data_IF_907402784350
#
_entry.id   IF_907402784350
#
_cell.length_a   1.000
_cell.length_b   1.000
_cell.length_c   1.000
_cell.angle_alpha   90.00
_cell.angle_beta   90.00
_cell.angle_gamma   90.00
#
_symmetry.space_group_name_H-M   'P 1'
#
loop_
_entity.id
_entity.type
_entity.pdbx_description
1 polymer ?
#
# COMPACT_ATOMS: atom_id res chain seq x y z
N UNK A 1 10.14 10.23 13.29
CA UNK A 1 9.36 10.49 11.69
C UNK A 1 9.83 12.12 11.58
N UNK A 2 10.40 12.66 10.84
CA UNK A 2 10.63 14.11 10.25
C UNK A 2 8.65 14.56 10.05
N UNK A 3 8.56 15.78 10.51
CA UNK A 3 7.72 16.36 9.93
C UNK A 3 6.92 16.15 8.16
N UNK A 4 7.81 15.84 7.26
CA UNK A 4 7.57 15.45 5.74
C UNK A 4 6.77 13.85 5.96
N UNK A 5 8.20 13.49 6.55
CA UNK A 5 7.12 11.69 6.66
C UNK A 5 6.52 11.14 7.10
N UNK A 6 5.62 12.01 8.46
CA UNK A 6 4.53 12.18 8.94
C UNK A 6 3.46 12.44 7.91
N UNK A 7 3.58 13.39 7.37
CA UNK A 7 2.74 14.11 6.02
C UNK A 7 2.65 12.96 5.05
N UNK A 8 3.45 12.57 4.59
CA UNK A 8 3.40 11.46 3.57
C UNK A 8 3.00 9.89 4.22
N UNK A 9 2.93 9.73 5.12
CA UNK A 9 2.87 8.52 6.04
C UNK A 9 1.17 8.40 6.09
N UNK A 10 0.57 9.91 6.39
CA UNK A 10 -1.03 10.54 6.29
C UNK A 10 -1.41 10.16 5.23
N UNK A 11 -0.68 10.81 4.17
CA UNK A 11 -1.37 10.29 3.34
C UNK A 11 -1.62 9.55 2.52
N UNK A 12 -0.78 8.43 2.73
CA UNK A 12 -0.84 7.05 2.30
C UNK A 12 -2.10 6.44 3.23
N UNK A 13 -2.43 6.45 4.24
CA UNK A 13 -3.39 5.98 5.63
C UNK A 13 -4.64 6.87 5.08
N UNK A 14 -4.63 8.04 4.73
CA UNK A 14 -5.85 8.79 4.02
C UNK A 14 -6.35 8.34 2.85
N UNK A 15 -5.27 8.12 1.88
CA UNK A 15 -5.97 6.78 0.65
C UNK A 15 -6.39 5.58 0.96
N UNK A 16 -6.21 4.86 1.88
CA UNK A 16 -6.40 3.56 1.92
C UNK A 16 -7.85 3.87 2.94
N UNK A 17 -7.70 4.69 4.19
CA UNK A 17 -9.08 4.54 4.72
C UNK A 17 -10.05 5.15 4.26
N UNK A 18 -10.31 6.85 3.59
CA UNK A 18 -10.65 7.66 3.05
C UNK A 18 -11.38 6.80 1.59
N UNK A 19 -10.57 6.04 0.18
CA UNK A 19 -10.69 6.22 -0.93
C UNK A 19 -11.21 5.01 -0.80
N UNK A 20 -10.06 3.86 -0.14
CA UNK A 20 -10.39 2.27 -0.52
C UNK A 20 -11.42 1.74 -0.35
N UNK A 21 -12.08 0.89 -0.55
CA UNK A 21 -13.17 -0.20 -0.34
C UNK A 21 -12.90 -1.28 -0.13
N UNK A 22 -13.31 -2.19 0.81
CA UNK A 22 -13.46 -3.66 0.48
C UNK A 22 -13.81 -4.28 -0.70
N UNK A 23 -13.74 -4.72 -2.32
CA UNK A 23 -14.31 -5.22 -3.44
C UNK A 23 -15.28 -6.51 -2.80
N UNK A 24 -14.48 -7.37 -2.03
CA UNK A 24 -15.85 -8.64 -1.87
C UNK A 24 -15.58 -9.23 -0.29
N UNK A 25 -16.49 -10.35 -0.26
CA UNK A 25 -16.57 -10.94 0.99
C UNK A 25 -17.90 -10.12 2.27
N UNK A 26 -17.57 -10.51 3.36
CA UNK A 26 -18.28 -10.01 4.53
C UNK A 26 -18.15 -8.08 4.98
N UNK A 27 -17.18 -7.91 4.30
CA UNK A 27 -16.57 -6.30 4.61
C UNK A 27 -16.72 -5.67 3.12
N UNK A 28 -17.78 -6.08 2.57
CA UNK A 28 -17.80 -5.37 0.94
C UNK A 28 -18.47 -4.41 0.88
N UNK A 29 -18.15 -3.27 0.67
CA UNK A 29 -18.39 -1.71 0.50
C UNK A 29 -17.79 -0.90 1.21
N UNK A 30 -17.56 -1.51 2.30
CA UNK A 30 -16.78 -1.08 3.74
C UNK A 30 -15.24 -0.33 3.51
N UNK A 31 -15.39 0.99 4.06
CA UNK A 31 -13.57 1.34 3.90
C UNK A 31 -12.69 0.45 4.31
N UNK A 32 -11.62 0.57 3.82
CA UNK A 32 -10.41 -0.26 4.22
C UNK A 32 -9.36 0.22 5.14
N UNK A 33 -9.85 -0.11 6.61
CA UNK A 33 -9.04 0.19 7.90
C UNK A 33 -8.02 -0.73 7.82
N UNK A 34 -6.76 0.23 7.95
CA UNK A 34 -5.59 -0.30 8.50
C UNK A 34 -5.49 -1.31 9.69
N UNK A 35 -4.64 -2.22 9.35
CA UNK A 35 -4.47 -2.88 10.71
C UNK A 35 -2.66 -2.50 11.05
N UNK A 36 -2.73 -2.55 12.60
CA UNK A 36 -1.37 -1.77 13.34
C UNK A 36 -0.26 -2.31 12.58
N UNK A 37 -0.44 -3.67 12.08
CA UNK A 37 1.37 -3.89 11.54
C UNK A 37 1.34 -3.03 10.08
N UNK A 38 0.02 -2.59 9.19
CA UNK A 38 0.35 -2.41 8.19
C UNK A 38 0.20 -0.80 8.49
N UNK A 39 -0.06 -0.17 9.62
CA UNK A 39 0.56 1.13 9.81
C UNK A 39 2.58 0.66 10.25
N UNK A 40 2.55 -0.26 10.96
CA UNK A 40 4.19 -0.25 10.52
C UNK A 40 4.57 0.02 9.36
N UNK A 41 4.34 -1.52 8.55
CA UNK A 41 4.61 -1.13 7.25
C UNK A 41 5.04 -0.22 6.50
N UNK A 42 4.02 0.96 6.23
CA UNK A 42 3.62 2.41 5.58
C UNK A 42 5.14 3.34 6.55
N UNK A 43 4.78 3.18 7.65
CA UNK A 43 5.80 4.16 8.32
C UNK A 43 7.54 4.24 7.74
N UNK A 44 8.01 3.12 7.66
CA UNK A 44 9.07 2.63 7.29
C UNK A 44 9.46 2.70 5.66
N UNK A 45 7.75 2.49 4.68
CA UNK A 45 8.16 2.51 3.22
C UNK A 45 7.75 4.19 2.60
N UNK A 46 6.98 4.83 3.27
CA UNK A 46 6.63 6.21 2.87
C UNK A 46 6.72 7.13 4.13
N UNK A 47 7.37 6.64 5.43
CA UNK A 47 7.16 7.90 6.30
C UNK A 47 8.47 7.80 6.37
N UNK A 48 9.26 7.29 6.29
CA UNK A 48 11.17 7.55 6.38
C UNK A 48 11.25 7.73 5.14
N UNK A 49 12.29 9.23 5.51
CA UNK A 49 12.34 9.99 4.87
C UNK A 49 14.34 10.35 4.76
N UNK A 50 14.99 9.96 3.73
CA UNK A 50 16.57 10.73 3.89
C UNK A 50 16.15 12.26 4.05
N UNK A 51 17.14 12.90 4.29
CA UNK A 51 17.32 14.29 4.50
C UNK A 51 16.78 14.89 3.22
N UNK A 52 17.25 14.47 1.87
CA UNK A 52 16.45 15.44 0.71
C UNK A 52 15.23 15.06 0.37
N UNK A 53 14.26 14.05 1.22
CA UNK A 53 12.80 13.97 1.19
C UNK A 53 12.55 12.93 0.44
N UNK A 54 13.39 12.19 -0.43
CA UNK A 54 12.98 10.41 -0.94
C UNK A 54 13.44 9.70 0.15
N UNK A 55 12.24 8.31 -0.24
CA UNK A 55 12.47 7.52 0.73
C UNK A 55 13.62 7.05 1.68
N UNK A 56 13.97 6.19 2.36
CA UNK A 56 15.20 6.43 3.02
C UNK A 56 14.41 4.29 2.46
N UNK A 57 13.98 3.62 2.47
CA UNK A 57 13.65 2.36 2.29
C UNK A 57 13.03 2.44 0.92
N UNK A 58 13.72 1.70 0.27
CA UNK A 58 12.94 1.47 -1.67
C UNK A 58 12.59 0.22 -1.80
N UNK A 59 13.03 -0.63 -0.93
CA UNK A 59 12.95 -2.10 -0.97
C UNK A 59 12.26 -2.96 0.51
N UNK A 60 11.28 -3.37 0.53
CA UNK A 60 11.07 -3.84 1.53
C UNK A 60 10.30 -5.70 1.44
N UNK A 61 11.27 -6.50 2.71
CA UNK A 61 10.81 -8.11 2.34
C UNK A 61 10.10 -7.67 3.79
N UNK A 62 8.33 -8.54 3.39
CA UNK A 62 7.24 -8.30 4.31
C UNK A 62 6.76 -10.09 4.72
N UNK A 63 7.10 -10.52 5.65
CA UNK A 63 6.38 -12.03 5.61
C UNK A 63 5.45 -12.22 6.70
N UNK A 64 4.05 -12.41 6.08
CA UNK A 64 3.10 -12.30 6.40
C UNK A 64 1.95 -13.81 5.90
N UNK A 65 1.70 -14.18 7.18
CA UNK A 65 0.58 -15.45 7.05
C UNK A 65 -0.39 -15.22 5.97
N UNK A 66 -1.32 -16.54 6.02
CA UNK A 66 -2.10 -16.64 5.27
C UNK A 66 -3.46 -15.94 5.96
N UNK A 67 -4.55 -15.11 4.98
CA UNK A 67 -5.76 -14.89 5.68
C UNK A 67 -5.69 -13.11 6.07
N UNK A 68 -4.46 -12.96 6.07
CA UNK A 68 -3.53 -11.49 7.14
C UNK A 68 -4.24 -10.33 6.19
N UNK A 69 -4.88 -10.25 4.89
CA UNK A 69 -5.13 -9.61 4.16
C UNK A 69 -4.22 -8.43 2.85
N UNK A 70 -3.02 -9.26 2.94
CA UNK A 70 -1.67 -9.29 2.55
C UNK A 70 -1.94 -8.66 0.90
N UNK A 71 -2.45 -9.59 0.23
CA UNK A 71 -3.08 -8.75 -1.14
C UNK A 71 -3.42 -7.91 -1.36
N UNK A 72 -4.71 -7.70 -0.58
CA UNK A 72 -5.17 -6.42 -0.89
C UNK A 72 -4.39 -5.41 -0.09
N UNK A 73 -3.40 -5.34 0.28
CA UNK A 73 -2.79 -4.54 0.98
C UNK A 73 -1.91 -4.18 -0.26
N UNK A 74 -1.27 -4.98 -1.18
CA UNK A 74 -0.35 -4.87 -2.21
C UNK A 74 -1.17 -4.24 -3.35
N UNK A 75 -2.57 -4.43 -3.44
CA UNK A 75 -3.79 -3.61 -4.11
C UNK A 75 -3.49 -2.00 -4.36
N UNK A 76 -4.10 -2.36 -2.82
CA UNK A 76 -4.09 -0.90 -2.24
C UNK A 76 -2.60 0.42 -2.35
N UNK A 77 -1.67 -0.97 -2.28
CA UNK A 77 -0.34 -0.25 -2.63
C UNK A 77 0.22 0.21 -4.37
N UNK A 78 -0.80 -0.89 -5.16
CA UNK A 78 -0.65 -0.29 -6.54
C UNK A 78 -1.46 0.55 -6.86
N UNK A 79 -2.02 0.72 -6.47
CA UNK A 79 -3.21 1.86 -6.70
C UNK A 79 -3.10 3.27 -5.95
N UNK A 80 -2.43 3.36 -4.82
CA UNK A 80 -1.59 4.57 -4.80
C UNK A 80 -0.65 5.18 -5.17
N UNK A 81 0.65 4.02 -5.34
CA UNK A 81 1.68 4.15 -6.52
C UNK A 81 0.90 4.83 -7.53
N UNK A 82 -0.14 4.54 -8.36
CA UNK A 82 -0.71 4.47 -9.52
C UNK A 82 -0.94 5.99 -9.30
N UNK A 83 -1.83 6.17 -8.67
CA UNK A 83 -3.02 7.67 -8.88
C UNK A 83 -2.29 8.65 -7.78
N UNK A 84 -1.77 8.54 -6.57
CA UNK A 84 -1.35 9.11 -5.46
C UNK A 84 0.20 9.39 -5.03
N UNK A 85 0.89 8.94 -5.34
CA UNK A 85 2.23 9.41 -5.04
C UNK A 85 2.92 10.40 -5.62
N UNK A 86 2.40 10.46 -6.65
CA UNK A 86 3.02 12.12 -7.26
C UNK A 86 4.12 11.56 -8.00
N UNK A 87 4.57 10.65 -8.73
CA UNK A 87 5.51 10.01 -9.60
C UNK A 87 4.92 10.32 -10.71
N UNK A 88 5.33 11.28 -11.86
CA UNK A 88 4.62 11.06 -13.42
C UNK A 88 4.97 9.87 -13.93
N UNK A 89 4.28 9.49 -14.67
CA UNK A 89 4.53 8.02 -15.30
C UNK A 89 4.40 6.94 -14.81
N UNK A 90 4.29 6.88 -13.51
CA UNK A 90 4.72 5.76 -12.57
C UNK A 90 4.15 4.49 -13.10
N UNK A 91 4.83 3.30 -13.47
CA UNK A 91 4.23 2.13 -13.98
C UNK A 91 4.94 0.98 -12.37
N UNK A 92 3.20 0.75 -12.46
CA UNK A 92 3.45 -0.76 -11.17
C UNK A 92 3.25 -2.28 -11.66
N UNK A 93 4.44 -2.61 -11.56
CA UNK A 93 3.96 -4.09 -11.65
C UNK A 93 4.21 -5.21 -10.33
N UNK A 94 3.38 -6.20 -10.82
CA UNK A 94 2.97 -7.09 -10.15
C UNK A 94 3.54 -8.64 -10.77
N UNK A 95 4.13 -9.21 -9.98
CA UNK A 95 4.68 -10.63 -10.19
C UNK A 95 4.53 -11.48 -9.35
N UNK A 96 4.13 -12.89 -9.67
CA UNK A 96 4.27 -14.01 -8.86
C UNK A 96 4.73 -15.21 -9.45
N UNK A 97 4.54 -16.31 -8.53
CA UNK A 97 4.70 -17.83 -9.66
C UNK A 97 4.29 -17.99 -10.37
N UNK A 98 2.91 -17.54 -10.93
CA UNK A 98 2.22 -17.35 -11.94
C UNK A 98 1.31 -16.36 -12.56
N UNK A 99 1.07 -16.11 -13.72
CA UNK A 99 0.07 -14.95 -14.19
C UNK A 99 -0.98 -15.31 -13.27
N UNK A 100 -1.94 -16.11 -12.92
CA UNK A 100 -3.35 -16.04 -12.20
C UNK A 100 -3.19 -15.46 -10.89
N UNK A 101 -1.66 -16.02 -10.07
CA UNK A 101 -1.36 -15.19 -8.53
C UNK A 101 -0.94 -13.90 -8.81
N UNK A 102 -0.33 -13.43 -9.84
CA UNK A 102 0.06 -11.97 -9.85
C UNK A 102 -1.64 -11.30 -10.61
N UNK A 103 -2.50 -11.54 -11.15
CA UNK A 103 -3.84 -11.37 -11.52
C UNK A 103 -4.65 -11.30 -10.57
N UNK A 104 -4.58 -12.01 -9.03
CA UNK A 104 -5.25 -11.49 -7.78
C UNK A 104 -4.91 -10.46 -7.67
N UNK A 105 -4.23 -9.21 -7.28
CA UNK A 105 -4.02 -8.08 -7.02
C UNK A 105 -5.02 -6.98 -7.87
N UNK A 106 -4.34 -7.71 -9.23
CA UNK A 106 -5.23 -6.74 -10.10
C UNK A 106 -6.58 -6.93 -10.06
N UNK A 107 -7.44 -7.98 -9.84
CA UNK A 107 -8.72 -8.53 -10.05
C UNK A 107 -9.29 -7.85 -8.53
N UNK A 108 -8.36 -7.57 -7.58
CA UNK A 108 -9.12 -6.96 -5.80
C UNK A 108 -8.82 -5.48 -6.14
N UNK A 109 -8.42 -4.97 -6.84
CA UNK A 109 -8.80 -3.41 -6.81
C UNK A 109 -9.94 -3.26 -8.41
#
# INVERSE_FOLDING_TARGET
>A
MTPEGEAKYRRVVRFFEGVLRHSKGQHAGQHFTLLPWQHDVFRELFGRLKPDGTRQHRVAYIEVPKKNGKSTLLAGIALYMLLADEEPGAEVYGAACDREQAGIIYREA
#
